data_IF_667756624748
#
_entry.id   IF_667756624748
#
_cell.length_a   1.000
_cell.length_b   1.000
_cell.length_c   1.000
_cell.angle_alpha   90.00
_cell.angle_beta   90.00
_cell.angle_gamma   90.00
#
_symmetry.space_group_name_H-M   'P 1'
#
loop_
_entity.id
_entity.type
_entity.pdbx_description
1 polymer ?
#
# COMPACT_ATOMS: atom_id res chain seq x y z
N UNK A 1 -72.74 -31.07 39.61
CA UNK A 1 -72.62 -32.12 38.23
C UNK A 1 -73.07 -30.70 37.49
N UNK A 2 -72.36 -29.63 36.58
CA UNK A 2 -72.13 -29.93 35.34
C UNK A 2 -71.02 -29.11 34.51
N UNK A 3 -70.82 -29.30 33.35
CA UNK A 3 -69.45 -29.45 32.78
C UNK A 3 -69.31 -28.54 31.77
N UNK A 4 -68.16 -28.21 31.70
CA UNK A 4 -68.09 -27.18 30.57
C UNK A 4 -68.60 -26.28 29.23
N UNK A 5 -68.67 -25.06 29.36
CA UNK A 5 -68.10 -24.50 28.19
C UNK A 5 -67.35 -24.35 27.93
N UNK A 6 -66.68 -25.09 27.08
CA UNK A 6 -65.11 -24.59 26.30
C UNK A 6 -65.01 -23.41 25.64
N UNK A 7 -64.98 -22.62 26.00
CA UNK A 7 -64.47 -21.44 24.63
C UNK A 7 -63.65 -21.84 23.41
N UNK A 8 -64.11 -22.14 22.47
CA UNK A 8 -63.46 -22.76 21.72
C UNK A 8 -61.97 -21.01 21.34
N UNK A 9 -60.97 -21.81 20.92
CA UNK A 9 -60.09 -20.61 20.38
C UNK A 9 -60.46 -20.19 18.96
N UNK A 10 -60.69 -18.27 19.22
CA UNK A 10 -60.82 -17.32 18.34
C UNK A 10 -59.32 -17.19 17.80
N UNK A 11 -59.44 -17.86 16.56
CA UNK A 11 -58.17 -17.57 15.58
C UNK A 11 -58.22 -16.54 14.72
N UNK A 12 -57.72 -15.11 14.86
CA UNK A 12 -57.54 -14.27 14.16
C UNK A 12 -56.22 -14.33 13.44
N UNK A 13 -56.83 -14.70 11.70
CA UNK A 13 -55.19 -14.72 10.81
C UNK A 13 -55.83 -13.36 9.91
N UNK A 14 -55.37 -12.66 10.24
CA UNK A 14 -54.97 -11.52 8.80
C UNK A 14 -53.86 -11.83 8.54
N UNK A 15 -54.34 -12.80 7.48
CA UNK A 15 -53.23 -12.94 6.52
C UNK A 15 -53.17 -12.24 5.03
N UNK A 16 -51.90 -11.82 4.95
CA UNK A 16 -51.69 -11.19 4.01
C UNK A 16 -50.87 -12.46 3.12
N UNK A 17 -51.05 -12.61 2.01
CA UNK A 17 -50.38 -13.68 0.65
C UNK A 17 -48.68 -14.13 1.08
N UNK A 18 -49.05 -15.51 1.29
CA UNK A 18 -47.53 -16.26 1.84
C UNK A 18 -46.64 -16.20 1.02
N UNK A 19 -46.52 -16.01 -0.75
CA UNK A 19 -45.91 -15.76 -1.46
C UNK A 19 -45.18 -14.09 -1.42
N UNK A 20 -46.44 -13.00 -1.53
CA UNK A 20 -45.92 -11.46 -0.70
C UNK A 20 -45.09 -11.74 0.25
N UNK A 21 -44.98 -12.32 1.99
CA UNK A 21 -44.38 -12.08 2.32
C UNK A 21 -42.96 -12.78 2.69
N UNK A 22 -42.95 -13.38 1.58
CA UNK A 22 -41.50 -14.64 1.11
C UNK A 22 -40.91 -13.55 0.54
N UNK A 23 -41.51 -13.16 -0.89
CA UNK A 23 -40.95 -11.74 -1.17
C UNK A 23 -40.43 -10.80 -0.67
N UNK A 24 -41.27 -10.39 0.56
CA UNK A 24 -40.64 -9.25 1.37
C UNK A 24 -39.43 -9.60 2.05
N UNK A 25 -39.25 -10.64 2.58
CA UNK A 25 -38.08 -11.20 3.45
C UNK A 25 -36.85 -11.04 2.46
N UNK A 26 -36.66 -11.64 1.10
CA UNK A 26 -36.05 -11.71 0.08
C UNK A 26 -35.80 -10.49 -0.24
N UNK A 27 -36.28 -9.73 -0.63
CA UNK A 27 -36.19 -8.27 -0.83
C UNK A 27 -35.48 -7.16 0.33
N UNK A 28 -36.12 -7.51 1.49
CA UNK A 28 -34.95 -6.99 2.60
C UNK A 28 -34.08 -7.50 2.72
N UNK A 29 -33.64 -8.36 2.93
CA UNK A 29 -32.20 -9.43 2.75
C UNK A 29 -31.23 -8.57 1.81
N UNK A 30 -32.02 -8.59 0.07
CA UNK A 30 -31.16 -7.85 -1.10
C UNK A 30 -30.99 -6.86 -0.53
N UNK A 31 -31.98 -6.10 -0.36
CA UNK A 31 -31.67 -4.45 0.30
C UNK A 31 -30.60 -4.11 0.98
N UNK A 32 -30.47 -5.24 2.13
CA UNK A 32 -29.30 -4.60 3.20
C UNK A 32 -28.02 -5.61 2.76
N UNK A 33 -27.86 -6.61 1.61
CA UNK A 33 -27.01 -7.21 0.99
C UNK A 33 -26.00 -6.57 0.12
N UNK A 34 -26.91 -6.35 -0.79
CA UNK A 34 -26.16 -5.02 -2.36
C UNK A 34 -25.47 -4.10 -1.37
N UNK A 35 -25.37 -2.92 -0.54
CA UNK A 35 -24.97 -2.35 -0.39
C UNK A 35 -23.54 -2.29 0.58
N UNK A 36 -23.79 -3.65 1.46
CA UNK A 36 -22.25 -4.11 2.01
C UNK A 36 -21.70 -4.62 0.55
N UNK A 37 -21.93 -5.48 0.00
CA UNK A 37 -20.92 -5.95 -1.09
C UNK A 37 -19.98 -4.35 -2.20
N UNK A 38 -21.19 -3.46 -2.38
CA UNK A 38 -20.91 -2.09 -2.93
C UNK A 38 -19.90 -1.76 -2.40
N UNK A 39 -19.88 -1.88 -0.97
CA UNK A 39 -19.20 -0.81 0.32
C UNK A 39 -17.97 -1.84 0.15
N UNK A 40 -17.74 -3.26 0.25
CA UNK A 40 -16.37 -3.88 0.45
C UNK A 40 -15.65 -3.71 -0.94
N UNK A 41 -16.48 -3.21 -2.22
CA UNK A 41 -15.83 -3.66 -3.12
C UNK A 41 -15.26 -2.26 -3.72
N UNK A 42 -16.27 -1.29 -2.94
CA UNK A 42 -15.53 0.27 -3.03
C UNK A 42 -13.91 0.65 -2.07
N UNK A 43 -13.79 -0.37 -0.87
CA UNK A 43 -12.92 -0.11 0.14
C UNK A 43 -12.05 -1.04 -0.87
N UNK A 44 -11.85 -2.02 -1.29
CA UNK A 44 -10.76 -3.09 -1.50
C UNK A 44 -10.08 -2.46 -3.25
N UNK A 45 -11.29 -1.69 -3.72
CA UNK A 45 -10.57 -0.56 -5.14
C UNK A 45 -9.91 0.74 -4.35
N UNK A 46 -10.30 1.05 -3.19
CA UNK A 46 -9.54 2.54 -2.92
C UNK A 46 -8.35 1.69 -2.14
N UNK A 47 -8.47 0.53 -1.61
CA UNK A 47 -7.13 0.59 -0.81
C UNK A 47 -6.03 -0.22 -2.58
N UNK A 48 -6.36 -0.80 -3.36
CA UNK A 48 -5.63 -1.26 -4.16
C UNK A 48 -4.64 -0.09 -4.83
N UNK A 49 -5.79 1.25 -5.14
CA UNK A 49 -5.14 2.55 -5.74
C UNK A 49 -4.07 2.93 -5.33
N UNK A 50 -4.23 2.81 -3.72
CA UNK A 50 -3.53 3.43 -2.47
C UNK A 50 -2.22 2.79 -2.77
N UNK A 51 -2.08 1.53 -2.64
CA UNK A 51 -0.83 0.32 -2.55
C UNK A 51 -0.03 0.74 -3.76
N UNK A 52 -1.01 0.53 -4.86
CA UNK A 52 -0.25 0.33 -6.16
C UNK A 52 0.53 1.96 -6.11
N UNK A 53 -0.27 2.98 -5.96
CA UNK A 53 0.34 4.28 -5.98
C UNK A 53 1.98 3.81 -5.27
N UNK A 54 1.69 3.57 -3.97
CA UNK A 54 2.83 3.69 -3.19
C UNK A 54 4.04 2.80 -3.38
N UNK A 55 3.63 1.80 -3.92
CA UNK A 55 4.94 0.41 -4.44
C UNK A 55 5.27 0.75 -5.59
N UNK A 56 4.60 1.07 -6.64
CA UNK A 56 4.86 1.58 -7.72
C UNK A 56 5.36 3.08 -8.26
N UNK A 57 5.42 3.84 -7.54
CA UNK A 57 5.55 5.00 -8.29
C UNK A 57 6.18 5.64 -6.64
N UNK A 58 5.54 6.41 -5.47
CA UNK A 58 6.13 6.88 -4.77
C UNK A 58 7.72 6.03 -3.77
N UNK A 59 7.72 4.79 -3.56
CA UNK A 59 8.99 4.00 -3.12
C UNK A 59 9.71 4.17 -3.83
N UNK A 60 9.40 3.35 -5.17
CA UNK A 60 10.16 3.21 -6.07
C UNK A 60 11.52 4.72 -6.61
N UNK A 61 10.48 5.82 -6.31
CA UNK A 61 11.50 7.07 -6.95
C UNK A 61 12.23 7.20 -5.60
N UNK A 62 12.07 7.29 -4.28
CA UNK A 62 12.52 7.67 -2.92
C UNK A 62 13.39 6.91 -3.00
N UNK A 63 13.22 5.03 -3.59
CA UNK A 63 15.11 4.56 -3.37
C UNK A 63 15.88 4.68 -4.66
N UNK A 64 15.43 5.21 -5.69
CA UNK A 64 16.27 5.85 -7.07
C UNK A 64 16.35 6.68 -6.58
N UNK A 65 16.25 7.81 -5.98
CA UNK A 65 16.88 9.04 -5.59
C UNK A 65 17.70 8.70 -4.37
N UNK A 66 17.92 8.09 -3.28
CA UNK A 66 18.68 7.62 -2.51
C UNK A 66 19.95 7.30 -3.36
N UNK A 67 19.77 6.33 -4.00
CA UNK A 67 20.59 5.75 -5.09
C UNK A 67 20.83 6.31 -6.09
N UNK A 68 20.64 7.22 -6.63
CA UNK A 68 21.56 8.42 -7.08
C UNK A 68 22.64 9.43 -6.16
N UNK A 69 21.92 9.93 -5.42
CA UNK A 69 23.16 10.35 -4.41
C UNK A 69 24.02 9.26 -3.57
N UNK A 70 23.88 8.33 -3.44
CA UNK A 70 25.21 7.57 -3.16
C UNK A 70 26.34 7.60 -4.69
N UNK A 71 25.47 7.42 -5.57
CA UNK A 71 26.29 6.70 -7.21
C UNK A 71 27.11 8.17 -7.42
N UNK A 72 26.34 9.61 -7.09
CA UNK A 72 26.73 11.10 -7.57
C UNK A 72 27.95 11.15 -6.49
N UNK A 73 28.48 10.28 -4.97
CA UNK A 73 29.29 10.32 -4.24
C UNK A 73 30.37 9.41 -4.79
N UNK A 74 30.18 8.54 -4.80
CA UNK A 74 31.23 7.19 -5.71
C UNK A 74 31.05 8.05 -6.69
N UNK A 75 30.83 8.58 -8.17
CA UNK A 75 31.47 9.18 -8.71
C UNK A 75 32.30 10.48 -8.30
N UNK A 76 32.31 11.53 -7.17
CA UNK A 76 33.06 12.44 -6.94
C UNK A 76 34.89 11.85 -6.06
N UNK A 77 34.69 10.55 -5.44
CA UNK A 77 35.45 9.74 -5.06
C UNK A 77 36.73 9.35 -6.50
N UNK A 78 35.51 8.50 -7.34
CA UNK A 78 36.19 8.48 -8.64
C UNK A 78 37.14 9.58 -8.95
N UNK A 79 36.67 11.10 -8.86
CA UNK A 79 37.28 11.62 -9.65
C UNK A 79 38.37 12.38 -8.88
N UNK A 80 38.21 12.24 -8.02
CA UNK A 80 38.97 12.72 -6.33
C UNK A 80 40.39 11.63 -6.73
N UNK A 81 40.15 10.72 -6.78
CA UNK A 81 40.93 9.66 -6.79
C UNK A 81 42.14 9.63 -8.20
N UNK A 82 41.00 9.95 -9.32
CA UNK A 82 41.97 10.32 -10.47
C UNK A 82 42.47 11.43 -10.62
N UNK A 83 42.07 12.80 -10.34
CA UNK A 83 43.34 13.93 -10.10
C UNK A 83 44.31 13.68 -9.03
N UNK A 84 43.92 12.62 -8.21
CA UNK A 84 45.31 12.48 -7.68
C UNK A 84 46.11 11.32 -7.95
N UNK A 85 45.61 10.56 -8.38
CA UNK A 85 46.78 9.05 -9.03
C UNK A 85 46.85 8.90 -10.70
N UNK A 86 45.77 10.17 -11.43
CA UNK A 86 45.59 10.03 -12.72
C UNK A 86 45.68 8.92 -13.83
N UNK A 87 45.27 7.86 -12.75
CA UNK A 87 45.07 6.73 -13.16
C UNK A 87 43.57 6.76 -14.32
N UNK A 88 44.01 6.23 -15.47
CA UNK A 88 42.45 6.60 -16.62
C UNK A 88 41.19 5.32 -16.40
N UNK A 89 41.86 4.61 -15.72
CA UNK A 89 40.88 3.77 -15.39
C UNK A 89 39.49 4.34 -14.15
N UNK A 90 40.23 4.88 -13.67
CA UNK A 90 39.34 5.93 -12.52
C UNK A 90 38.33 6.62 -13.33
N UNK A 91 38.97 7.46 -14.29
CA UNK A 91 38.50 8.44 -15.22
C UNK A 91 36.93 7.98 -15.89
N UNK A 92 37.71 6.99 -16.73
CA UNK A 92 36.32 5.93 -17.59
C UNK A 92 35.26 5.60 -16.37
N UNK A 93 35.57 5.04 -15.35
CA UNK A 93 35.03 4.56 -14.04
C UNK A 93 34.00 5.49 -13.56
N UNK A 94 34.44 6.77 -13.36
CA UNK A 94 33.28 7.86 -13.14
C UNK A 94 32.21 8.65 -14.50
N UNK A 95 32.97 8.43 -15.84
CA UNK A 95 32.39 8.82 -16.92
C UNK A 95 31.51 7.86 -16.59
N UNK A 96 31.46 6.10 -17.00
CA UNK A 96 30.61 5.09 -16.36
C UNK A 96 29.37 5.44 -15.94
N UNK A 97 29.82 6.00 -14.64
CA UNK A 97 29.00 6.50 -13.64
C UNK A 97 28.17 7.20 -13.39
N UNK A 98 28.60 8.45 -14.27
CA UNK A 98 28.16 9.07 -14.52
C UNK A 98 26.50 9.22 -15.88
N UNK A 99 26.69 8.18 -16.51
CA UNK A 99 26.44 7.78 -17.49
C UNK A 99 25.38 6.63 -17.57
N UNK A 100 24.96 6.09 -16.00
CA UNK A 100 24.74 5.24 -15.16
C UNK A 100 23.48 6.07 -14.72
N UNK A 101 23.76 6.86 -13.91
CA UNK A 101 23.13 7.74 -13.43
C UNK A 101 22.21 8.87 -13.79
N UNK A 102 22.50 9.28 -15.40
CA UNK A 102 21.66 9.84 -16.24
C UNK A 102 20.54 9.18 -16.47
N UNK A 103 20.81 7.55 -17.03
CA UNK A 103 19.67 6.83 -17.23
C UNK A 103 18.58 6.31 -15.93
N UNK A 104 19.45 6.33 -15.09
CA UNK A 104 18.68 6.23 -13.99
C UNK A 104 17.85 7.52 -13.52
N UNK A 105 17.97 8.46 -13.81
CA UNK A 105 17.13 10.29 -13.32
C UNK A 105 16.45 10.32 -14.89
N UNK A 106 16.68 9.73 -15.92
CA UNK A 106 15.59 9.59 -16.85
C UNK A 106 14.91 8.49 -16.80
N UNK A 107 14.87 7.39 -15.99
CA UNK A 107 13.80 6.27 -15.74
C UNK A 107 12.47 7.28 -14.34
N UNK A 108 12.91 7.84 -13.62
CA UNK A 108 12.52 8.90 -12.83
C UNK A 108 11.30 10.38 -13.69
N UNK A 109 11.88 10.18 -14.53
CA UNK A 109 11.12 11.43 -15.22
C UNK A 109 10.13 10.67 -15.92
N UNK A 110 10.13 9.49 -16.27
CA UNK A 110 9.14 8.35 -16.89
C UNK A 110 7.46 8.43 -15.80
N UNK A 111 8.56 8.41 -14.36
CA UNK A 111 7.76 7.51 -13.34
C UNK A 111 6.91 8.71 -13.00
N UNK A 112 7.42 9.84 -12.76
CA UNK A 112 6.74 11.13 -11.86
C UNK A 112 7.12 12.40 -11.93
N UNK A 113 6.08 12.62 -13.24
CA UNK A 113 5.81 13.82 -13.99
C UNK A 113 5.92 15.15 -12.96
N UNK A 114 5.21 14.86 -12.12
CA UNK A 114 5.12 16.29 -11.43
C UNK A 114 6.46 16.64 -10.34
N UNK A 115 7.81 15.52 -10.47
CA UNK A 115 8.55 16.50 -10.25
C UNK A 115 9.40 16.56 -11.54
N UNK A 116 8.90 16.50 -12.28
CA UNK A 116 9.65 16.97 -13.78
C UNK A 116 11.09 17.95 -13.38
N UNK A 117 10.07 19.44 -13.20
CA UNK A 117 11.65 20.20 -12.56
C UNK A 117 12.77 20.02 -11.70
N UNK A 118 12.75 19.06 -10.62
CA UNK A 118 13.57 18.80 -9.93
C UNK A 118 14.59 17.59 -10.51
N UNK A 119 13.72 17.05 -11.68
CA UNK A 119 14.87 16.12 -12.56
C UNK A 119 15.52 16.41 -13.54
N UNK A 120 15.09 17.89 -14.20
CA UNK A 120 15.40 18.52 -15.14
C UNK A 120 16.26 19.01 -14.81
N UNK A 121 16.66 19.75 -13.25
CA UNK A 121 17.58 20.68 -12.53
C UNK A 121 19.09 19.69 -12.36
N UNK A 122 18.29 18.13 -11.86
CA UNK A 122 19.26 17.00 -11.68
C UNK A 122 20.27 17.11 -13.07
N UNK A 123 19.19 16.26 -13.97
CA UNK A 123 20.46 16.19 -15.10
C UNK A 123 20.96 17.45 -15.63
N UNK A 124 20.51 18.70 -15.70
CA UNK A 124 21.47 19.88 -16.06
C UNK A 124 22.32 19.70 -14.94
N UNK A 125 22.25 19.67 -13.62
CA UNK A 125 23.76 19.68 -12.70
C UNK A 125 24.42 18.61 -13.41
N UNK A 126 24.02 17.38 -13.69
CA UNK A 126 25.07 16.30 -14.14
C UNK A 126 25.48 16.36 -15.14
N UNK A 127 24.91 16.91 -16.64
CA UNK A 127 25.51 17.47 -17.29
C UNK A 127 26.84 18.37 -17.53
N UNK A 128 26.39 19.35 -16.52
CA UNK A 128 27.75 20.55 -15.79
C UNK A 128 28.78 19.98 -15.60
N UNK A 129 28.51 19.41 -14.34
CA UNK A 129 29.69 17.97 -13.67
C UNK A 129 30.17 17.09 -15.01
N UNK A 130 29.57 16.50 -15.71
CA UNK A 130 30.05 15.58 -17.01
C UNK A 130 31.02 16.84 -17.52
N UNK A 131 30.44 17.53 -18.11
CA UNK A 131 31.88 18.98 -19.17
C UNK A 131 32.72 19.37 -18.27
N UNK A 132 32.26 19.53 -16.73
CA UNK A 132 33.73 20.27 -16.03
C UNK A 132 34.68 19.08 -15.88
N UNK A 133 34.23 17.74 -15.67
CA UNK A 133 35.20 16.82 -15.48
C UNK A 133 36.14 16.70 -16.80
N UNK A 134 35.27 16.41 -18.13
CA UNK A 134 36.42 16.71 -19.20
C UNK A 134 36.93 17.61 -19.11
N UNK A 135 36.59 18.99 -19.13
CA UNK A 135 37.85 19.89 -18.94
C UNK A 135 38.80 19.89 -18.22
N UNK A 136 38.98 19.05 -17.01
CA UNK A 136 39.34 19.19 -15.63
C UNK A 136 40.65 17.60 -16.21
N UNK A 137 40.09 16.80 -17.55
CA UNK A 137 40.81 15.92 -17.60
C UNK A 137 41.41 16.50 -18.13
N UNK A 138 41.20 17.26 -19.69
CA UNK A 138 42.03 17.31 -20.77
C UNK A 138 43.55 18.88 -20.08
N UNK A 139 43.35 19.48 -18.98
CA UNK A 139 43.87 20.40 -18.08
C UNK A 139 44.79 19.63 -17.29
N UNK A 140 44.88 18.54 -16.67
CA UNK A 140 45.10 17.67 -16.18
C UNK A 140 46.13 16.85 -16.78
N UNK A 141 45.57 16.33 -18.13
CA UNK A 141 46.86 15.77 -19.44
C UNK A 141 47.91 16.91 -19.29
N UNK A 142 47.41 18.09 -20.04
CA UNK A 142 48.43 19.15 -20.44
C UNK A 142 49.25 19.81 -19.39
N UNK A 143 48.99 19.22 -18.16
CA UNK A 143 49.99 19.91 -17.04
C UNK A 143 49.91 19.16 -16.09
N UNK A 144 50.15 17.28 -16.19
CA UNK A 144 50.12 16.68 -15.70
C UNK A 144 51.61 16.32 -15.14
N UNK A 145 52.66 15.61 -15.88
CA UNK A 145 53.85 15.32 -15.15
C UNK A 145 54.82 16.13 -14.60
N UNK A 146 54.90 17.56 -14.76
CA UNK A 146 55.72 18.35 -13.80
C UNK A 146 55.14 18.65 -12.31
N UNK A 147 53.62 18.43 -12.31
CA UNK A 147 53.03 18.29 -11.17
C UNK A 147 52.76 17.27 -10.14
N UNK A 148 52.51 15.79 -10.87
CA UNK A 148 52.80 14.61 -10.43
C UNK A 148 54.08 14.07 -9.91
N UNK A 149 55.17 14.96 -10.70
CA UNK A 149 56.41 14.29 -10.30
C UNK A 149 56.92 15.27 -8.94
N UNK A 150 56.24 16.39 -8.51
CA UNK A 150 56.33 16.81 -7.19
C UNK A 150 55.82 16.86 -6.38
N UNK A 151 54.47 16.07 -6.56
CA UNK A 151 53.78 15.61 -5.44
C UNK A 151 54.34 14.37 -4.96
N UNK A 152 54.74 13.32 -6.28
CA UNK A 152 55.49 12.43 -5.97
C UNK A 152 56.85 12.28 -5.23
N UNK A 153 57.29 13.31 -5.77
CA UNK A 153 58.82 13.84 -5.13
C UNK A 153 58.43 14.34 -3.37
N UNK A 154 57.69 14.78 -3.36
CA UNK A 154 57.42 15.46 -1.71
C UNK A 154 56.96 14.30 -0.71
N UNK A 155 56.05 13.33 -1.72
CA UNK A 155 55.34 12.31 -0.38
C UNK A 155 56.97 11.44 -0.14
N UNK A 156 57.94 11.34 -1.56
CA UNK A 156 58.94 10.14 -1.48
C UNK A 156 59.88 10.63 -0.56
N UNK A 157 59.93 12.32 -0.33
CA UNK A 157 61.00 13.12 0.29
C UNK A 157 60.44 12.94 1.80
N UNK A 158 58.80 12.87 1.79
CA UNK A 158 58.07 13.03 3.37
C UNK A 158 58.05 11.42 4.14
N UNK A 159 58.27 10.46 3.03
CA UNK A 159 58.10 8.74 3.80
C UNK A 159 59.98 8.34 4.25
N UNK A 160 60.95 8.94 3.19
CA UNK A 160 61.89 9.28 3.18
C UNK A 160 62.58 9.94 4.64
N UNK A 161 62.28 10.59 5.06
CA UNK A 161 62.09 11.73 5.77
C UNK A 161 61.17 10.74 7.08
N UNK A 162 60.13 10.36 7.44
CA UNK A 162 59.78 9.72 8.44
C UNK A 162 60.61 8.07 8.66
N UNK A 163 61.28 7.66 7.50
CA UNK A 163 62.22 6.67 7.63
C UNK A 163 63.53 6.67 8.28
N UNK A 164 64.01 8.33 7.91
CA UNK A 164 65.52 8.88 8.68
C UNK A 164 64.82 9.01 10.46
N UNK A 165 63.85 9.13 10.46
CA UNK A 165 63.17 9.75 12.08
C UNK A 165 63.12 8.39 12.70
N UNK A 166 62.47 7.26 11.95
CA UNK A 166 62.74 5.79 12.49
C UNK A 166 64.12 5.09 12.73
N UNK A 167 65.22 5.54 11.59
CA UNK A 167 67.03 4.97 11.61
C UNK A 167 67.55 5.39 12.83
N UNK A 168 67.28 7.14 12.45
CA UNK A 168 68.38 8.12 13.56
C UNK A 168 69.03 7.05 14.85
N UNK A 169 70.06 6.68 14.92
CA UNK A 169 70.65 6.08 15.93
C UNK A 169 70.56 6.52 17.53
N UNK A 170 70.19 7.64 17.54
CA UNK A 170 70.16 7.87 19.55
C UNK A 170 68.69 8.37 19.37
N UNK A 171 67.99 8.12 20.82
CA UNK A 171 66.84 8.76 20.85
C UNK A 171 66.63 9.98 21.30
N UNK A 172 65.88 11.05 20.09
CA UNK A 172 65.58 12.84 21.23
C UNK A 172 64.53 12.21 22.00
N UNK A 173 64.57 12.78 23.07
CA UNK A 173 63.52 13.08 24.09
C UNK A 173 62.02 12.84 23.59
N UNK A 174 60.93 12.52 23.85
CA UNK A 174 59.48 12.64 23.70
C UNK A 174 59.19 14.39 23.02
N UNK A 175 59.71 14.92 23.59
CA UNK A 175 59.28 16.36 23.03
C UNK A 175 59.81 16.41 21.86
N UNK A 176 61.35 16.10 21.53
CA UNK A 176 62.09 16.75 20.12
C UNK A 176 61.85 15.80 19.10
N UNK A 177 60.92 14.67 19.73
CA UNK A 177 60.17 13.58 17.95
C UNK A 177 59.22 14.73 17.83
N UNK A 178 58.47 15.08 19.34
CA UNK A 178 56.89 15.54 18.53
C UNK A 178 57.22 17.03 17.64
N UNK A 179 58.63 17.78 18.19
CA UNK A 179 59.03 18.82 17.41
C UNK A 179 59.65 18.68 15.68
N UNK A 180 60.39 17.60 15.89
CA UNK A 180 60.50 17.14 14.68
C UNK A 180 59.63 16.99 13.81
N UNK A 181 58.72 15.82 14.15
CA UNK A 181 57.64 15.60 12.95
C UNK A 181 56.71 16.81 13.00
N UNK A 182 56.03 17.43 13.81
CA UNK A 182 55.65 18.66 13.60
C UNK A 182 56.24 19.80 12.85
N UNK A 183 57.42 20.21 12.73
CA UNK A 183 58.24 20.78 11.51
C UNK A 183 58.54 20.37 10.20
N UNK A 184 58.64 18.64 10.28
CA UNK A 184 57.99 18.37 8.82
C UNK A 184 56.81 17.98 7.97
N UNK A 185 56.05 17.59 8.91
CA UNK A 185 54.43 17.39 9.03
C UNK A 185 54.23 19.25 8.29
N UNK A 186 54.46 20.54 8.62
CA UNK A 186 54.56 21.66 8.36
C UNK A 186 55.28 21.93 7.07
N UNK A 187 56.37 21.14 6.82
CA UNK A 187 56.74 21.30 5.15
C UNK A 187 56.05 20.59 4.27
N UNK A 188 56.29 19.13 4.55
CA UNK A 188 54.74 18.48 3.69
C UNK A 188 53.31 19.38 3.30
N UNK A 189 52.71 19.89 4.23
CA UNK A 189 51.57 20.44 4.21
C UNK A 189 52.08 21.75 3.03
N UNK A 190 53.30 22.73 3.53
CA UNK A 190 53.22 23.98 2.36
C UNK A 190 53.95 22.96 0.86
N UNK A 191 54.20 22.46 1.25
CA UNK A 191 54.67 21.80 -0.30
C UNK A 191 53.70 21.47 -0.77
N UNK A 192 52.44 20.30 -0.35
CA UNK A 192 51.67 20.01 -0.98
C UNK A 192 50.50 21.26 -1.32
N UNK A 193 50.80 22.20 -0.03
CA UNK A 193 49.38 23.38 -0.97
C UNK A 193 50.68 24.07 -1.85
N UNK A 194 51.54 24.43 -2.08
CA UNK A 194 52.17 25.03 -3.13
C UNK A 194 52.10 23.78 -4.74
N UNK A 195 51.89 22.69 -4.19
CA UNK A 195 51.84 22.02 -5.17
C UNK A 195 50.20 22.03 -5.70
N UNK A 196 49.28 22.23 -4.79
CA UNK A 196 48.12 22.36 -4.80
C UNK A 196 47.49 23.44 -5.44
N UNK A 197 48.16 24.72 -5.29
CA UNK A 197 47.73 25.99 -5.90
C UNK A 197 48.03 26.59 -7.46
N UNK A 198 48.94 25.69 -8.47
CA UNK A 198 49.88 25.65 -9.30
C UNK A 198 48.63 25.98 -10.52
N UNK A 199 47.70 25.76 -10.74
CA UNK A 199 46.76 25.85 -11.82
C UNK A 199 44.94 26.53 -11.19
N UNK A 200 45.25 27.87 -11.47
CA UNK A 200 43.87 28.80 -10.83
C UNK A 200 42.66 28.07 -11.62
N UNK A 201 42.82 27.48 -13.21
CA UNK A 201 41.91 26.96 -14.10
C UNK A 201 41.82 25.68 -13.50
N UNK A 202 42.34 24.61 -12.82
CA UNK A 202 41.83 23.62 -12.49
C UNK A 202 41.28 23.66 -11.10
N UNK A 203 41.69 24.94 -10.05
CA UNK A 203 40.94 25.24 -8.62
C UNK A 203 39.33 25.50 -9.13
N UNK A 204 39.31 26.25 -10.54
CA UNK A 204 37.76 27.02 -10.91
C UNK A 204 37.20 26.48 -11.38
N UNK A 205 37.67 25.54 -12.13
CA UNK A 205 36.92 23.69 -12.13
C UNK A 205 36.57 22.60 -11.26
N UNK A 206 37.28 22.58 -10.29
CA UNK A 206 36.97 21.67 -9.37
C UNK A 206 36.08 22.42 -8.50
N UNK A 207 35.97 23.90 -8.19
CA UNK A 207 34.60 24.62 -7.92
C UNK A 207 33.73 24.11 -8.26
N UNK A 208 33.18 24.31 -9.63
CA UNK A 208 32.43 24.43 -10.17
C UNK A 208 31.73 23.20 -10.38
N UNK A 209 32.61 21.73 -10.40
CA UNK A 209 32.42 20.33 -10.03
C UNK A 209 31.92 20.45 -8.85
N UNK A 210 32.47 21.02 -7.40
CA UNK A 210 32.14 20.53 -6.23
C UNK A 210 30.69 21.70 -6.16
N UNK A 211 30.44 22.45 -6.97
CA UNK A 211 28.90 23.06 -6.88
C UNK A 211 27.95 22.26 -7.59
N UNK A 212 28.23 21.60 -9.03
CA UNK A 212 27.27 20.92 -9.22
C UNK A 212 26.61 19.79 -8.84
N UNK A 213 27.79 19.16 -7.82
CA UNK A 213 27.38 17.44 -7.64
C UNK A 213 26.88 18.23 -6.47
N UNK A 214 27.11 19.44 -5.53
CA UNK A 214 26.22 19.83 -4.51
C UNK A 214 24.95 19.82 -4.62
N UNK A 215 24.93 20.72 -6.10
CA UNK A 215 23.17 21.12 -6.25
C UNK A 215 22.39 20.00 -6.46
N UNK A 216 23.24 18.61 -6.95
CA UNK A 216 22.65 17.37 -7.22
C UNK A 216 22.05 16.62 -6.33
N UNK A 217 23.38 16.37 -5.19
CA UNK A 217 22.60 15.85 -3.90
C UNK A 217 21.59 16.67 -3.23
N UNK A 218 21.73 18.04 -3.47
CA UNK A 218 20.74 18.75 -2.69
C UNK A 218 19.29 18.43 -3.14
N UNK A 219 19.33 18.29 -4.62
CA UNK A 219 18.13 17.92 -5.51
C UNK A 219 17.47 16.72 -5.04
N UNK A 220 18.34 15.86 -5.13
CA UNK A 220 18.15 14.32 -4.86
C UNK A 220 17.63 13.72 -3.36
N UNK A 221 18.38 14.77 -2.69
CA UNK A 221 17.86 14.60 -1.19
C UNK A 221 16.08 15.66 -0.93
N UNK A 222 16.39 16.31 -1.67
CA UNK A 222 14.82 16.68 -1.70
C UNK A 222 14.04 16.36 -2.17
N UNK A 223 14.14 15.68 -3.41
CA UNK A 223 13.25 14.55 -3.86
C UNK A 223 12.85 13.41 -2.98
N UNK A 224 13.69 12.64 -2.53
CA UNK A 224 13.90 11.59 -1.46
C UNK A 224 12.99 11.76 -0.34
N UNK A 225 12.93 13.37 0.07
CA UNK A 225 12.73 13.42 1.23
C UNK A 225 10.66 14.27 1.00
N UNK A 226 10.18 14.55 0.47
CA UNK A 226 9.12 14.52 -0.81
C UNK A 226 8.74 13.63 -1.32
N UNK A 227 9.32 12.18 -1.88
CA UNK A 227 9.01 11.29 -2.10
C UNK A 227 7.89 10.26 -0.62
N UNK A 228 8.97 10.02 -0.14
CA UNK A 228 9.31 9.59 1.58
C UNK A 228 7.65 10.39 2.23
N UNK A 229 7.54 11.56 2.25
CA UNK A 229 6.37 12.32 2.69
C UNK A 229 5.11 12.13 1.89
N UNK A 230 5.34 11.41 0.90
CA UNK A 230 4.32 11.10 -0.09
C UNK A 230 3.65 9.32 0.21
N UNK A 231 4.58 8.36 0.59
CA UNK A 231 4.48 7.18 0.94
C UNK A 231 3.70 7.22 2.42
N UNK A 232 4.27 8.45 3.48
CA UNK A 232 3.91 8.35 4.92
C UNK A 232 2.65 8.72 4.82
N UNK A 233 2.07 9.72 3.93
CA UNK A 233 0.97 10.35 3.99
C UNK A 233 0.06 9.18 3.47
N UNK A 234 0.25 8.46 2.40
CA UNK A 234 -0.77 7.66 1.29
C UNK A 234 -0.82 6.13 2.69
N UNK A 235 0.28 5.84 3.18
CA UNK A 235 0.52 5.01 3.98
C UNK A 235 -0.73 5.16 5.10
N UNK A 236 -0.82 7.06 6.09
CA UNK A 236 -1.33 7.46 7.26
C UNK A 236 -3.02 6.70 6.59
N UNK A 237 -3.48 7.68 4.94
CA UNK A 237 -4.48 7.53 4.34
C UNK A 237 -4.96 6.09 4.68
N UNK A 238 -4.24 5.18 4.33
CA UNK A 238 -4.37 3.80 3.82
C UNK A 238 -4.98 3.19 5.12
N UNK A 239 -3.86 3.45 6.50
CA UNK A 239 -4.43 3.09 7.90
C UNK A 239 -5.85 3.74 8.32
N UNK A 240 -6.52 5.11 7.85
CA UNK A 240 -7.43 5.49 8.23
C UNK A 240 -8.69 5.22 8.03
N UNK A 241 -8.64 4.52 6.53
CA UNK A 241 -9.03 4.07 5.50
C UNK A 241 -9.68 2.56 5.83
N UNK A 242 -8.75 2.01 6.95
CA UNK A 242 -8.79 0.37 7.19
C UNK A 242 -9.87 0.54 8.30
N UNK A 243 -9.15 1.58 9.51
CA UNK A 243 -9.98 1.69 10.67
C UNK A 243 -11.80 1.85 10.05
N UNK A 244 -11.83 2.72 9.20
CA UNK A 244 -13.16 3.41 8.90
C UNK A 244 -13.90 1.76 8.25
N UNK A 245 -13.15 1.30 7.67
CA UNK A 245 -13.85 0.12 6.86
C UNK A 245 -14.25 -0.99 7.90
N UNK A 246 -13.00 -1.26 8.86
CA UNK A 246 -13.46 -2.29 10.20
C UNK A 246 -14.67 -1.60 10.71
N UNK A 247 -14.81 -0.19 11.29
CA UNK A 247 -16.32 -0.49 11.83
C UNK A 247 -17.45 -0.16 10.88
N UNK A 248 -17.06 0.13 9.92
CA UNK A 248 -18.50 0.38 9.14
C UNK A 248 -18.85 -1.26 8.59
N UNK A 249 -17.71 -2.35 8.14
CA UNK A 249 -18.09 -3.33 8.58
C UNK A 249 -18.51 -3.98 9.31
N UNK A 250 -17.98 -3.81 10.68
CA UNK A 250 -18.51 -4.37 12.22
C UNK A 250 -19.78 -3.52 12.02
N UNK A 251 -20.07 -2.27 12.33
CA UNK A 251 -21.77 -2.13 12.32
C UNK A 251 -22.49 -2.99 11.45
N UNK A 252 -22.48 -3.03 10.32
CA UNK A 252 -23.02 -3.52 9.04
C UNK A 252 -23.67 -5.11 9.69
N UNK A 253 -22.20 -5.75 10.24
CA UNK A 253 -22.25 -7.08 10.27
C UNK A 253 -23.00 -7.49 11.52
N UNK A 254 -23.13 -6.61 12.62
CA UNK A 254 -23.84 -6.65 13.64
C UNK A 254 -25.51 -6.34 12.80
N UNK A 255 -25.77 -5.38 12.35
CA UNK A 255 -27.22 -4.95 11.87
C UNK A 255 -27.75 -6.27 11.14
N UNK A 256 -27.13 -7.30 10.02
CA UNK A 256 -27.91 -8.43 9.47
C UNK A 256 -27.70 -9.40 10.36
N UNK A 257 -26.63 -9.44 11.42
CA UNK A 257 -27.14 -10.45 12.75
C UNK A 257 -28.25 -10.48 13.20
N UNK A 258 -28.41 -9.15 13.64
CA UNK A 258 -29.94 -8.69 14.62
C UNK A 258 -30.93 -9.15 13.45
N UNK A 259 -30.92 -8.69 12.04
CA UNK A 259 -31.86 -8.93 10.88
C UNK A 259 -32.34 -10.06 10.94
N UNK A 260 -30.90 -11.14 10.95
CA UNK A 260 -31.13 -12.34 10.44
C UNK A 260 -31.57 -13.65 12.32
N UNK A 261 -31.28 -13.04 13.30
CA UNK A 261 -31.98 -13.34 14.77
C UNK A 261 -33.56 -13.01 14.25
N UNK A 262 -34.01 -11.76 14.02
CA UNK A 262 -34.91 -11.41 14.13
C UNK A 262 -35.93 -11.46 12.87
N UNK A 263 -35.77 -12.37 12.04
CA UNK A 263 -36.56 -13.36 10.43
C UNK A 263 -36.61 -14.68 11.22
N UNK A 264 -35.83 -14.92 11.89
CA UNK A 264 -35.08 -16.56 12.52
C UNK A 264 -36.48 -16.74 13.41
N UNK A 265 -36.72 -15.76 14.47
CA UNK A 265 -37.94 -15.58 15.28
C UNK A 265 -38.96 -15.26 15.20
N UNK A 266 -39.45 -14.40 13.95
CA UNK A 266 -40.81 -13.90 13.27
C UNK A 266 -41.02 -14.77 12.35
N UNK A 267 -40.41 -15.82 11.50
CA UNK A 267 -40.49 -16.62 10.35
C UNK A 267 -41.39 -17.77 11.05
N UNK A 268 -40.42 -18.49 12.14
CA UNK A 268 -41.49 -19.45 12.64
C UNK A 268 -42.44 -19.64 13.26
N UNK A 269 -42.97 -18.62 13.92
CA UNK A 269 -44.07 -18.05 14.69
C UNK A 269 -45.27 -17.59 13.67
N UNK A 270 -45.00 -16.93 12.46
CA UNK A 270 -45.92 -16.78 11.88
C UNK A 270 -46.44 -17.49 10.46
N UNK A 271 -45.09 -18.65 10.36
CA UNK A 271 -45.27 -19.31 8.97
C UNK A 271 -45.59 -20.92 9.53
N UNK A 272 -44.58 -21.77 10.21
CA UNK A 272 -44.90 -22.66 11.01
C UNK A 272 -46.03 -22.76 11.65
N UNK A 273 -46.27 -22.23 12.58
CA UNK A 273 -47.32 -22.21 13.39
C UNK A 273 -48.92 -22.53 12.85
N UNK A 274 -49.29 -21.83 11.78
CA UNK A 274 -50.27 -22.11 10.95
C UNK A 274 -50.27 -23.01 10.30
N UNK A 275 -49.42 -23.18 9.60
CA UNK A 275 -49.20 -24.72 8.90
C UNK A 275 -49.02 -26.15 9.76
N UNK A 276 -48.51 -25.85 10.88
CA UNK A 276 -49.46 -27.38 11.91
C UNK A 276 -50.85 -27.05 12.30
N UNK A 277 -50.89 -26.17 12.52
CA UNK A 277 -52.63 -25.95 13.02
C UNK A 277 -53.46 -26.32 12.00
N UNK A 278 -53.23 -25.73 10.80
CA UNK A 278 -53.69 -26.59 9.41
C UNK A 278 -53.74 -27.99 9.77
N UNK A 279 -52.32 -28.51 9.78
CA UNK A 279 -52.04 -30.04 9.86
C UNK A 279 -53.26 -30.57 11.23
N UNK A 280 -53.00 -30.38 12.09
CA UNK A 280 -53.67 -30.27 13.31
C UNK A 280 -54.98 -30.48 12.89
N UNK A 281 -55.61 -29.96 12.49
CA UNK A 281 -57.13 -29.72 11.73
C UNK A 281 -57.30 -30.97 10.64
N UNK A 282 -56.90 -31.02 9.70
CA UNK A 282 -56.57 -32.17 9.05
C UNK A 282 -56.60 -33.23 9.83
N UNK A 283 -55.74 -33.50 10.49
CA UNK A 283 -55.78 -35.00 11.36
C UNK A 283 -56.66 -35.37 12.04
N UNK A 284 -57.90 -34.12 12.54
CA UNK A 284 -58.79 -33.97 13.66
C UNK A 284 -60.14 -34.78 12.59
N UNK A 285 -60.19 -33.66 11.40
CA UNK A 285 -60.88 -34.48 10.49
C UNK A 285 -60.86 -36.07 10.19
N UNK A 286 -59.94 -36.41 9.75
CA UNK A 286 -59.84 -37.90 9.39
C UNK A 286 -59.72 -38.73 10.45
N UNK A 287 -59.51 -38.43 11.66
CA UNK A 287 -59.78 -38.67 12.91
C UNK A 287 -61.20 -39.31 13.15
N UNK A 288 -62.46 -38.51 12.16
CA UNK A 288 -63.53 -39.35 12.04
C UNK A 288 -64.69 -38.04 13.21
N UNK A 289 -64.80 -37.05 13.70
CA UNK A 289 -65.02 -36.21 14.15
C UNK A 289 -65.59 -34.64 13.22
N UNK A 290 -66.49 -34.92 12.56
CA UNK A 290 -66.85 -33.96 11.45
C UNK A 290 -67.43 -32.99 11.98
N UNK A 291 -68.14 -32.66 13.43
CA UNK A 291 -68.26 -31.34 14.10
C UNK A 291 -67.40 -30.31 14.66
N UNK A 292 -66.37 -29.39 13.42
CA UNK A 292 -65.50 -28.62 13.38
C UNK A 292 -66.26 -27.12 12.86
N UNK A 293 -66.65 -26.60 13.44
CA UNK A 293 -67.29 -25.13 12.44
C UNK A 293 -66.13 -24.37 11.90
N UNK A 294 -65.60 -24.93 10.89
CA UNK A 294 -64.61 -23.70 10.03
C UNK A 294 -65.01 -22.38 9.69
N UNK A 295 -65.05 -21.39 10.67
CA UNK A 295 -64.84 -19.80 10.73
C UNK A 295 -63.59 -19.10 10.04
N UNK A 296 -63.23 -19.24 8.78
CA UNK A 296 -62.36 -19.24 8.54
C UNK A 296 -62.65 -17.78 7.52
N UNK A 297 -62.41 -16.54 8.25
CA UNK A 297 -62.58 -15.19 7.58
C UNK A 297 -61.18 -14.16 7.42
N UNK A 298 -61.13 -14.78 6.11
CA UNK A 298 -59.80 -14.23 5.54
C UNK A 298 -59.34 -14.10 4.02
N UNK A 299 -58.37 -13.15 3.42
CA UNK A 299 -58.61 -13.21 1.82
C UNK A 299 -57.05 -13.74 1.97
N UNK A 300 -56.81 -15.33 0.99
CA UNK A 300 -55.42 -15.71 0.59
C UNK A 300 -55.49 -17.04 0.48
N UNK A 301 -54.42 -17.50 -0.08
CA UNK A 301 -54.07 -19.31 -0.66
C UNK A 301 -54.36 -20.05 0.43
N UNK A 302 -54.51 -19.93 1.59
CA UNK A 302 -54.59 -20.67 2.77
C UNK A 302 -56.58 -20.72 2.78
N UNK A 303 -57.03 -19.86 2.51
CA UNK A 303 -58.40 -20.29 2.36
C UNK A 303 -58.58 -20.65 1.41
N UNK A 304 -58.33 -20.64 0.26
CA UNK A 304 -58.54 -21.41 -0.91
C UNK A 304 -58.06 -22.77 -0.44
N UNK A 305 -57.13 -22.72 -0.01
CA UNK A 305 -56.85 -24.65 -0.17
C UNK A 305 -57.82 -24.83 1.03
N UNK A 306 -58.31 -24.33 1.92
CA UNK A 306 -59.19 -24.72 2.87
C UNK A 306 -60.98 -24.97 2.54
N UNK A 307 -60.94 -24.12 1.65
CA UNK A 307 -62.57 -24.27 1.12
C UNK A 307 -62.51 -25.68 0.05
N UNK A 308 -61.23 -26.01 -0.87
CA UNK A 308 -60.70 -26.95 -1.73
C UNK A 308 -60.67 -27.81 -1.01
N UNK A 309 -60.51 -28.03 0.16
CA UNK A 309 -60.21 -29.36 1.49
C UNK A 309 -61.77 -29.36 1.75
N UNK A 310 -62.63 -28.53 2.08
CA UNK A 310 -63.97 -28.52 2.42
C UNK A 310 -64.93 -28.90 1.42
N UNK A 311 -64.69 -28.54 -0.10
CA UNK A 311 -65.10 -29.42 -1.37
C UNK A 311 -65.46 -30.43 -1.48
N UNK A 312 -63.66 -31.27 -1.09
CA UNK A 312 -63.39 -32.60 -1.40
C UNK A 312 -63.81 -33.37 -0.07
N UNK A 313 -64.09 -33.05 0.90
CA UNK A 313 -64.47 -33.19 2.40
C UNK A 313 -66.09 -33.33 2.33
N UNK A 314 -67.25 -32.64 1.14
CA UNK A 314 -68.09 -32.45 1.14
C UNK A 314 -68.31 -33.60 -0.27
N UNK A 315 -67.63 -33.73 -1.15
CA UNK A 315 -68.09 -34.58 -2.11
C UNK A 315 -67.41 -35.98 -1.46
N UNK A 316 -66.71 -36.34 -1.13
CA UNK A 316 -66.40 -37.40 -0.57
C UNK A 316 -67.38 -38.12 0.61
N UNK A 317 -67.94 -37.01 1.29
CA UNK A 317 -69.59 -37.06 2.31
C UNK A 317 -70.64 -37.39 1.40
N UNK A 318 -70.96 -36.42 0.07
CA UNK A 318 -71.68 -36.77 -0.95
C UNK A 318 -71.76 -38.37 -1.18
N UNK A 319 -70.22 -38.42 -1.74
CA UNK A 319 -70.25 -39.80 -2.47
C UNK A 319 -70.55 -41.42 -1.64
N UNK A 320 -70.16 -41.13 -0.52
CA UNK A 320 -70.57 -41.99 1.04
C UNK A 320 -71.95 -42.33 1.33
N UNK A 321 -72.58 -40.90 1.28
CA UNK A 321 -73.97 -40.90 1.24
C UNK A 321 -75.10 -41.91 0.15
N UNK A 322 -74.24 -42.00 -1.04
CA UNK A 322 -74.92 -42.46 -2.57
C UNK A 322 -74.66 -44.16 -2.33
N UNK A 323 -73.48 -44.16 -1.38
CA UNK A 323 -72.89 -45.54 -1.15
C UNK A 323 -73.75 -46.53 -0.36
N UNK A 324 -74.28 -45.96 0.72
CA UNK A 324 -75.17 -46.13 1.60
C UNK A 324 -76.67 -46.54 0.57
N UNK A 325 -76.70 -46.01 -0.11
CA UNK A 325 -78.35 -46.01 -0.31
C UNK A 325 -78.47 -46.84 -1.41
N UNK A 326 -77.47 -47.80 -1.94
CA UNK A 326 -77.56 -48.91 -2.86
C UNK A 326 -77.77 -50.09 -2.49
N UNK A 327 -78.71 -50.82 -2.53
CA UNK A 327 -78.76 -51.90 -1.73
C UNK A 327 -79.13 -52.57 -3.07
N UNK A 328 -78.46 -53.86 -3.40
CA UNK A 328 -78.51 -55.01 -3.86
C UNK A 328 -79.00 -54.49 -5.53
#
# INVERSE_FOLDING_TARGET
MDWRRQRLPRVFARSRSMRRRVAYSLGVVRLILVPVILLAIYYLFRMGWIVDRIVSVDAAVAMQAERASLVMLDAQRSERNYFLLHDQQDFKSSQQTIENLRNMIQSLRRAQAQEALTIEKMLADLETYQQGMGKAAERVNEAGQPRIDRLRGAIASYEKDLNDILHGARPPGRAGLLRELHDRTSRFDSEIAVAGTEDPILISISGQLQESANSFLSEAAGLESRSWNRVERDHRDAQRLMRRAEWVLGIVSFLTLLISIWASYVLPKEVVQPLLDLKAAVDHAAAGKYEIEFDVQGKGEVVDLANSVRDLIAHVHEKKSDQDISPS
#
